data_IF_924046352385
#
_entry.id   IF_924046352385
#
_cell.length_a   1.000
_cell.length_b   1.000
_cell.length_c   1.000
_cell.angle_alpha   90.00
_cell.angle_beta   90.00
_cell.angle_gamma   90.00
#
_symmetry.space_group_name_H-M   'P 1'
#
loop_
_entity.id
_entity.type
_entity.pdbx_description
1 polymer ?
#
# COMPACT_ATOMS: atom_id res chain seq x y z
N UNK A 1 -8.02 20.93 -9.10
CA UNK A 1 -8.93 19.62 -8.48
C UNK A 1 -8.87 20.06 -6.83
N UNK A 2 -9.98 20.02 -6.19
CA UNK A 2 -10.07 20.77 -4.76
C UNK A 2 -10.01 19.56 -3.68
N UNK A 3 -9.00 19.53 -2.73
CA UNK A 3 -8.76 18.64 -2.21
C UNK A 3 -9.03 18.80 -0.82
N UNK A 4 -10.00 20.32 -0.68
CA UNK A 4 -10.66 20.89 0.78
C UNK A 4 -11.98 19.96 0.66
N UNK A 5 -12.41 18.92 -0.23
CA UNK A 5 -13.02 18.35 -0.17
C UNK A 5 -13.09 17.80 1.06
N UNK A 6 -14.17 17.21 1.63
CA UNK A 6 -14.10 16.30 3.48
C UNK A 6 -13.27 14.97 3.39
N UNK A 7 -12.24 14.78 4.30
CA UNK A 7 -11.68 13.47 4.70
C UNK A 7 -12.83 12.35 5.05
N UNK A 8 -12.81 11.55 4.05
CA UNK A 8 -13.39 9.95 4.44
C UNK A 8 -12.79 9.21 4.84
N UNK A 9 -12.56 8.89 6.48
CA UNK A 9 -11.69 7.61 7.06
C UNK A 9 -12.26 6.55 5.80
N UNK A 10 -10.89 5.75 5.41
CA UNK A 10 -11.34 4.41 5.09
C UNK A 10 -10.98 2.88 6.21
N UNK A 11 -11.88 2.47 6.07
CA UNK A 11 -12.26 1.55 6.84
C UNK A 11 -12.32 -0.09 6.58
N UNK A 12 -11.83 -0.25 5.20
CA UNK A 12 -11.51 -1.38 4.47
C UNK A 12 -12.53 -2.46 4.57
N UNK A 13 -13.83 -2.18 5.15
CA UNK A 13 -14.91 -3.53 5.56
C UNK A 13 -14.54 -3.93 6.67
N UNK A 14 -13.05 -4.04 7.72
CA UNK A 14 -12.94 -4.08 8.56
C UNK A 14 -13.59 -3.38 9.39
N UNK A 15 -14.27 -4.31 10.48
CA UNK A 15 -14.83 -3.12 12.36
C UNK A 15 -13.80 -3.04 12.56
N UNK A 16 -12.30 -2.66 12.09
CA UNK A 16 -11.26 -2.29 12.90
C UNK A 16 -10.96 -1.24 12.64
N UNK A 17 -10.83 0.04 13.39
CA UNK A 17 -10.51 1.70 13.13
C UNK A 17 -8.74 1.92 13.06
N UNK A 18 -8.37 0.20 13.57
CA UNK A 18 -6.82 0.38 14.01
C UNK A 18 -6.09 -0.07 12.66
N UNK A 19 -5.88 0.47 11.53
CA UNK A 19 -5.02 0.13 10.21
C UNK A 19 -3.66 0.37 11.21
N UNK A 20 -2.51 -0.18 10.58
CA UNK A 20 -0.78 -0.79 11.00
C UNK A 20 -0.07 0.92 10.67
N UNK A 21 -1.17 1.76 11.04
CA UNK A 21 -0.34 3.24 10.11
C UNK A 21 -0.19 4.53 11.68
N UNK A 22 0.29 5.38 11.75
CA UNK A 22 0.31 6.26 12.58
C UNK A 22 -0.51 7.09 12.49
N UNK A 23 -1.02 7.28 11.35
CA UNK A 23 -2.33 8.00 11.06
C UNK A 23 -2.80 7.80 10.62
N UNK A 24 -4.47 8.30 10.43
CA UNK A 24 -5.39 8.03 9.51
C UNK A 24 -5.34 7.54 8.29
N UNK A 25 -6.05 6.81 7.62
CA UNK A 25 -5.89 6.67 6.30
C UNK A 25 -7.53 6.87 5.63
N UNK A 26 -7.30 7.68 4.61
CA UNK A 26 -8.44 8.37 4.26
C UNK A 26 -8.56 8.79 2.46
N UNK A 27 -10.15 9.11 2.33
CA UNK A 27 -10.29 9.33 0.78
C UNK A 27 -10.54 11.15 0.93
N UNK A 28 -9.67 11.87 -0.37
CA UNK A 28 -10.05 13.27 -0.67
C UNK A 28 -10.21 12.56 -2.25
N UNK A 29 -11.71 12.95 -2.49
CA UNK A 29 -11.95 13.08 -4.32
C UNK A 29 -11.62 11.71 -4.60
N UNK A 30 -11.88 10.15 -3.69
CA UNK A 30 -11.65 8.96 -4.43
C UNK A 30 -10.01 8.65 -4.82
N UNK A 31 -8.94 9.35 -3.95
CA UNK A 31 -7.84 8.93 -3.86
C UNK A 31 -7.53 8.64 -1.94
N UNK A 32 -6.16 7.47 -1.98
CA UNK A 32 -6.35 7.76 -0.41
C UNK A 32 -5.08 8.79 -0.27
N UNK A 33 -5.62 8.76 1.42
CA UNK A 33 -3.86 9.94 1.62
C UNK A 33 -4.23 10.31 3.30
N UNK A 34 -3.53 10.58 3.63
CA UNK A 34 -3.47 10.48 5.14
C UNK A 34 -4.48 11.81 5.83
N UNK A 35 -4.55 11.56 6.49
CA UNK A 35 -5.41 12.93 7.14
C UNK A 35 -4.93 14.57 7.43
N UNK A 36 -3.63 14.44 7.50
CA UNK A 36 -2.92 15.43 7.54
C UNK A 36 -2.28 16.19 6.14
N UNK A 37 -2.19 15.35 5.31
CA UNK A 37 -1.81 15.63 3.35
C UNK A 37 -3.00 16.30 3.13
N UNK A 38 -2.52 17.24 2.16
CA UNK A 38 -3.23 18.28 1.44
C UNK A 38 -4.46 18.74 2.19
N UNK A 39 -4.46 19.01 3.57
CA UNK A 39 -5.17 19.83 4.56
C UNK A 39 -6.06 20.97 3.86
N UNK A 40 -5.11 21.76 3.04
CA UNK A 40 -4.51 23.11 2.89
C UNK A 40 -5.14 23.26 1.45
N UNK A 41 -5.63 22.01 0.66
CA UNK A 41 -5.67 21.46 -1.08
C UNK A 41 -4.49 20.91 -1.67
N UNK A 42 -4.58 20.75 -2.31
CA UNK A 42 -3.51 19.72 -3.74
C UNK A 42 -3.12 20.73 -4.40
N UNK A 43 -1.28 20.77 -4.38
CA UNK A 43 -0.33 21.64 -5.00
C UNK A 43 -1.05 21.26 -6.27
N UNK A 44 -0.76 22.24 -7.10
CA UNK A 44 -0.76 21.60 -8.92
C UNK A 44 -0.10 20.65 -9.15
N UNK A 45 1.65 20.70 -8.85
CA UNK A 45 2.30 19.99 -9.19
C UNK A 45 2.05 18.62 -8.98
N UNK A 46 0.99 18.13 -8.48
CA UNK A 46 0.39 16.34 -8.12
C UNK A 46 -0.88 16.46 -8.81
N UNK A 47 -1.57 17.47 -10.00
CA UNK A 47 -2.33 17.31 -10.60
C UNK A 47 -2.39 16.02 -11.59
N UNK A 48 -1.31 16.00 -11.94
CA UNK A 48 -0.76 15.19 -13.04
C UNK A 48 -0.48 13.62 -12.52
N UNK A 49 -0.29 13.75 -11.07
CA UNK A 49 0.22 12.20 -10.76
C UNK A 49 -1.47 11.74 -10.24
N UNK A 50 -2.16 12.46 -9.71
CA UNK A 50 -3.39 12.02 -9.33
C UNK A 50 -4.44 11.89 -10.64
N UNK A 51 -4.32 12.69 -11.84
CA UNK A 51 -4.66 12.54 -13.16
C UNK A 51 -4.65 11.02 -13.68
N UNK A 52 -3.13 10.20 -13.39
CA UNK A 52 -2.45 9.64 -14.10
C UNK A 52 -3.31 7.98 -12.63
N UNK A 53 -3.14 8.70 -11.88
CA UNK A 53 -3.63 7.42 -10.73
C UNK A 53 -5.10 7.00 -10.86
N UNK A 54 -5.79 7.72 -10.72
CA UNK A 54 -7.79 7.26 -11.36
C UNK A 54 -7.36 7.49 -12.69
N UNK A 55 -6.83 7.01 -13.96
CA UNK A 55 -7.10 6.73 -14.88
C UNK A 55 -6.52 5.12 -14.75
N UNK A 56 -5.73 4.43 -14.06
CA UNK A 56 -5.03 3.27 -14.21
C UNK A 56 -6.32 2.14 -14.27
N UNK A 57 -7.71 1.96 -14.44
CA UNK A 57 -8.94 1.02 -14.32
C UNK A 57 -8.35 0.42 -13.26
N UNK A 58 -8.39 0.77 -11.64
CA UNK A 58 -8.35 0.11 -10.45
C UNK A 58 -9.39 -0.49 -10.16
N UNK A 59 -9.14 -1.96 -10.10
CA UNK A 59 -10.64 -3.01 -9.90
C UNK A 59 -10.72 -3.57 -8.34
N UNK A 60 -10.73 -4.58 -8.02
CA UNK A 60 -10.65 -5.12 -7.36
C UNK A 60 -8.97 -6.15 -6.47
N UNK A 61 -8.53 -6.18 -5.75
CA UNK A 61 -7.42 -6.94 -5.31
C UNK A 61 -8.47 -8.98 -4.56
N UNK A 62 -8.52 -9.47 -5.92
CA UNK A 62 -9.09 -10.90 -5.32
C UNK A 62 -7.48 -11.49 -4.82
N UNK A 63 -7.92 -12.30 -3.73
CA UNK A 63 -7.61 -13.33 -3.15
C UNK A 63 -8.26 -14.32 -2.41
N UNK A 64 -8.13 -15.65 -2.47
CA UNK A 64 -9.46 -16.32 -1.86
C UNK A 64 -10.99 -16.16 -2.28
N UNK A 65 -12.03 -16.46 -1.51
CA UNK A 65 -12.74 -16.09 -1.54
C UNK A 65 -13.20 -14.50 -1.73
N UNK A 66 -12.62 -13.43 -0.91
CA UNK A 66 -12.61 -11.76 -1.06
C UNK A 66 -12.32 -10.55 -2.01
N UNK A 67 -13.03 -10.01 -2.65
CA UNK A 67 -12.63 -9.31 -3.56
C UNK A 67 -12.88 -7.76 -2.69
N UNK A 68 -11.23 -6.98 -2.57
CA UNK A 68 -11.42 -6.30 -1.98
C UNK A 68 -10.48 -5.00 -2.71
N UNK A 69 -11.49 -4.21 -2.84
CA UNK A 69 -11.28 -2.59 -3.23
C UNK A 69 -9.68 -2.22 -3.47
N UNK A 70 -9.40 -1.78 -4.71
CA UNK A 70 -7.84 -1.25 -4.74
C UNK A 70 -8.39 0.69 -5.21
N UNK A 71 -7.54 1.56 -4.00
CA UNK A 71 -7.33 2.88 -4.16
C UNK A 71 -6.27 3.15 -4.72
N UNK A 72 -6.51 4.34 -5.48
CA UNK A 72 -5.29 5.14 -5.70
C UNK A 72 -4.83 5.51 -4.54
N UNK A 73 -3.37 5.82 -4.11
CA UNK A 73 -2.71 5.92 -3.05
C UNK A 73 -1.77 7.22 -3.92
N UNK A 74 -1.48 8.55 -2.33
CA UNK A 74 -0.46 9.67 -2.37
C UNK A 74 -0.70 9.77 -1.05
N UNK A 75 0.93 10.46 -1.13
CA UNK A 75 1.33 10.74 0.38
C UNK A 75 2.75 11.69 0.36
N UNK A 76 2.43 13.26 0.88
CA UNK A 76 4.10 13.44 1.08
C UNK A 76 5.09 12.98 1.97
N UNK A 77 6.31 12.55 1.47
CA UNK A 77 7.03 12.00 2.36
C UNK A 77 7.41 13.53 3.46
N UNK A 78 8.09 12.68 4.46
CA UNK A 78 8.59 13.41 5.26
C UNK A 78 10.46 13.60 5.29
N UNK A 79 10.88 12.79 4.64
CA UNK A 79 12.30 12.01 3.87
C UNK A 79 12.57 12.13 2.69
N UNK A 80 13.88 11.95 2.20
CA UNK A 80 13.96 11.67 1.31
C UNK A 80 14.08 10.03 0.89
N UNK A 81 13.11 9.96 -0.28
CA UNK A 81 13.02 8.03 -0.74
C UNK A 81 14.13 7.79 -1.21
N UNK A 82 14.43 6.86 -0.47
CA UNK A 82 15.96 6.28 -0.99
C UNK A 82 15.73 4.73 -1.06
N UNK A 83 15.56 4.30 0.99
CA UNK A 83 15.59 3.39 0.88
C UNK A 83 14.02 2.37 1.67
N UNK A 84 14.28 1.50 2.05
CA UNK A 84 12.88 0.90 2.43
C UNK A 84 12.48 1.47 3.67
N UNK A 85 13.26 2.05 4.24
CA UNK A 85 13.08 2.89 6.02
C UNK A 85 12.60 4.17 5.36
N UNK A 86 13.04 4.45 4.35
CA UNK A 86 12.19 6.00 4.02
C UNK A 86 11.18 5.44 3.54
N UNK A 87 10.58 4.62 2.77
CA UNK A 87 9.07 4.29 2.39
C UNK A 87 8.50 4.04 3.76
N UNK A 88 9.10 3.24 4.26
CA UNK A 88 7.98 2.80 5.37
C UNK A 88 8.03 3.91 6.42
N UNK A 89 8.78 5.33 7.00
CA UNK A 89 8.51 6.38 7.14
C UNK A 89 7.31 6.98 6.65
N UNK A 90 7.51 7.28 5.23
CA UNK A 90 6.27 8.09 4.35
C UNK A 90 4.93 7.79 4.46
N UNK A 91 4.79 6.13 4.46
CA UNK A 91 3.99 5.70 4.61
C UNK A 91 3.36 5.76 6.15
N UNK A 92 3.69 6.13 7.15
CA UNK A 92 3.62 6.30 8.53
C UNK A 92 3.77 4.72 9.31
N UNK A 93 4.20 3.86 8.34
CA UNK A 93 4.00 2.21 9.10
C UNK A 93 4.21 2.68 11.09
N UNK A 94 3.39 2.06 11.36
CA UNK A 94 3.29 2.43 12.99
C UNK A 94 3.94 1.41 14.12
N UNK A 95 4.67 -0.01 13.57
CA UNK A 95 5.04 -0.99 13.86
C UNK A 95 5.50 -1.96 13.04
N UNK A 96 6.61 -1.63 11.91
CA UNK A 96 6.91 -2.80 11.07
C UNK A 96 7.84 -3.96 11.80
N UNK A 97 7.42 -4.94 11.71
CA UNK A 97 8.27 -6.36 11.83
C UNK A 97 8.14 -7.26 11.20
N UNK A 98 9.60 -7.19 10.82
CA UNK A 98 9.96 -8.43 9.92
C UNK A 98 11.24 -9.08 10.47
N UNK A 99 11.24 -10.47 10.74
CA UNK A 99 12.30 -11.22 10.45
C UNK A 99 13.38 -11.87 9.89
N UNK A 100 13.04 -11.68 8.26
CA UNK A 100 13.51 -12.21 7.44
C UNK A 100 14.52 -10.80 6.93
N UNK A 101 14.04 -9.75 7.03
CA UNK A 101 14.81 -8.55 6.81
C UNK A 101 16.09 -8.09 7.31
N UNK A 102 16.67 -8.41 6.76
CA UNK A 102 17.99 -7.75 7.86
C UNK A 102 18.51 -6.61 8.02
N UNK A 103 18.48 -5.63 6.82
CA UNK A 103 18.28 -4.63 7.04
C UNK A 103 17.24 -3.60 6.14
N UNK A 104 16.66 -2.48 6.61
CA UNK A 104 15.94 -1.44 5.56
C UNK A 104 15.93 -0.24 5.27
N UNK A 105 17.90 -0.03 5.64
CA UNK A 105 18.55 0.99 4.43
C UNK A 105 19.39 0.26 3.27
N UNK A 106 18.40 -0.71 2.63
CA UNK A 106 18.76 -0.90 1.55
C UNK A 106 17.68 -0.31 0.28
N UNK A 107 18.14 -0.08 -1.04
CA UNK A 107 17.34 0.33 -1.96
C UNK A 107 16.96 -0.41 -2.91
N UNK A 108 17.13 -1.97 -2.48
CA UNK A 108 16.58 -3.44 -2.98
C UNK A 108 16.47 -4.02 -2.38
N UNK A 109 14.95 -4.70 -1.81
CA UNK A 109 14.81 -6.33 -1.02
C UNK A 109 14.80 -7.38 -1.38
N UNK A 110 14.91 -8.18 -2.34
CA UNK A 110 14.00 -9.92 -3.06
C UNK A 110 13.13 -9.94 -2.10
N UNK A 111 11.97 -10.28 -2.70
CA UNK A 111 10.93 -10.58 -2.00
C UNK A 111 11.54 -12.03 -1.21
N UNK A 112 10.41 -11.95 0.01
CA UNK A 112 11.37 -13.03 1.28
C UNK A 112 10.99 -14.53 1.04
N UNK A 113 9.86 -14.83 0.42
CA UNK A 113 9.24 -16.25 0.40
C UNK A 113 8.11 -16.15 1.35
N UNK A 114 6.93 -16.82 1.55
CA UNK A 114 6.04 -17.40 2.01
C UNK A 114 6.99 -17.78 3.71
N UNK A 115 6.86 -17.18 4.86
CA UNK A 115 7.05 -17.23 6.14
C UNK A 115 6.35 -17.85 7.45
N UNK A 116 5.58 -18.62 7.66
CA UNK A 116 4.98 -18.51 8.26
C UNK A 116 5.20 -18.76 9.78
N UNK A 117 4.23 -18.39 11.08
CA UNK A 117 5.02 -18.42 12.60
C UNK A 117 6.08 -17.72 12.92
N UNK A 118 6.28 -16.12 11.89
CA UNK A 118 7.39 -15.19 12.02
C UNK A 118 6.29 -14.44 12.18
N UNK A 119 7.22 -12.58 12.82
CA UNK A 119 7.01 -11.86 12.35
C UNK A 119 7.20 -10.89 10.81
N UNK A 120 5.79 -10.98 10.21
CA UNK A 120 5.95 -11.36 8.65
C UNK A 120 5.40 -10.17 7.96
N UNK A 121 5.42 -8.91 8.79
CA UNK A 121 5.41 -7.55 7.53
C UNK A 121 6.56 -8.15 6.36
N UNK A 122 5.83 -7.13 5.59
CA UNK A 122 6.91 -7.64 4.20
C UNK A 122 7.43 -6.02 3.73
N UNK A 123 8.40 -5.59 3.09
CA UNK A 123 8.64 -4.71 2.02
C UNK A 123 10.33 -5.12 0.97
N UNK A 124 9.34 -5.09 -0.06
CA UNK A 124 10.48 -5.52 -0.91
C UNK A 124 10.01 -4.89 -2.17
N UNK A 125 10.93 -4.72 -3.53
CA UNK A 125 11.05 -3.90 -4.47
C UNK A 125 10.68 -5.43 -5.99
N UNK A 126 11.16 -6.90 -5.51
CA UNK A 126 10.44 -7.49 -6.69
C UNK A 126 8.65 -7.68 -6.91
N UNK A 127 8.39 -7.82 -7.90
CA UNK A 127 7.16 -8.04 -8.35
C UNK A 127 6.56 -9.69 -7.77
N UNK A 128 7.50 -10.29 -7.64
CA UNK A 128 7.21 -11.90 -7.54
C UNK A 128 5.98 -11.92 -6.21
N UNK A 129 4.83 -12.63 -6.34
CA UNK A 129 3.91 -13.07 -5.61
C UNK A 129 3.49 -11.85 -4.50
N UNK A 130 2.87 -10.95 -5.92
CA UNK A 130 2.39 -9.51 -5.10
C UNK A 130 0.51 -9.87 -5.69
N UNK A 131 0.21 -9.97 -4.09
CA UNK A 131 -1.66 -10.09 -4.27
C UNK A 131 -2.44 -8.78 -5.17
N UNK A 132 -1.85 -7.91 -5.01
CA UNK A 132 -2.33 -6.64 -5.33
C UNK A 132 -3.19 -6.68 -6.91
N UNK A 133 -1.49 -6.93 -7.18
CA UNK A 133 -2.29 -6.83 -8.85
C UNK A 133 -2.65 -7.95 -9.51
N UNK A 134 -2.62 -9.47 -9.63
CA UNK A 134 -3.33 -10.61 -9.23
C UNK A 134 -3.09 -11.68 -8.85
N UNK A 135 -4.26 -12.80 -8.82
CA UNK A 135 -3.95 -14.09 -8.98
C UNK A 135 -4.74 -14.38 -10.14
N UNK A 136 -4.21 -14.92 -11.21
CA UNK A 136 -5.61 -15.18 -12.48
C UNK A 136 -4.20 -16.09 -13.86
N UNK A 137 -4.80 -16.86 -14.27
CA UNK A 137 -4.07 -17.39 -15.71
C UNK A 137 -4.17 -16.20 -17.23
N UNK A 138 -5.08 -15.12 -16.97
CA UNK A 138 -4.77 -14.59 -18.11
C UNK A 138 -4.71 -12.81 -17.51
N UNK A 139 -3.68 -12.10 -18.61
CA UNK A 139 -3.64 -11.29 -18.22
C UNK A 139 -4.44 -10.12 -18.43
N UNK A 140 -5.21 -9.74 -17.37
CA UNK A 140 -5.84 -8.65 -17.00
C UNK A 140 -5.68 -7.50 -16.86
N UNK A 141 -6.64 -6.66 -17.00
CA UNK A 141 -6.84 -5.01 -16.67
C UNK A 141 -5.91 -4.89 -15.61
N UNK A 142 -5.64 -5.74 -14.32
CA UNK A 142 -4.99 -5.14 -13.31
C UNK A 142 -3.60 -5.58 -13.60
N UNK A 143 -3.09 -6.23 -14.21
CA UNK A 143 -1.53 -6.57 -14.57
C UNK A 143 -1.42 -5.18 -15.26
N UNK A 144 -2.39 -4.97 -16.57
CA UNK A 144 -1.95 -3.39 -17.17
C UNK A 144 -1.90 -2.60 -16.38
N UNK A 145 -2.38 -1.94 -15.32
CA UNK A 145 -2.52 -1.21 -13.79
C UNK A 145 -1.04 -1.31 -13.56
N UNK A 146 -0.60 -2.48 -13.31
CA UNK A 146 0.87 -2.84 -12.34
C UNK A 146 1.90 -2.07 -13.29
N UNK A 147 2.03 -2.72 -14.91
CA UNK A 147 2.81 -2.67 -15.60
C UNK A 147 3.02 -0.43 -15.72
N UNK A 148 1.50 -0.07 -15.80
CA UNK A 148 1.49 1.01 -15.99
C UNK A 148 1.67 1.72 -14.78
N UNK A 149 1.96 1.81 -13.59
CA UNK A 149 1.94 2.04 -12.60
C UNK A 149 3.83 2.22 -12.41
N UNK A 150 3.91 0.62 -12.25
CA UNK A 150 5.74 0.65 -12.63
C UNK A 150 6.01 1.75 -13.35
N UNK A 151 5.76 1.85 -14.93
CA UNK A 151 6.34 2.59 -15.55
C UNK A 151 6.33 4.03 -15.41
N UNK A 152 5.07 4.57 -14.64
CA UNK A 152 4.94 5.73 -14.21
C UNK A 152 6.22 6.39 -13.28
N UNK A 153 6.20 5.45 -11.84
CA UNK A 153 6.70 5.94 -11.12
C UNK A 153 8.45 6.42 -11.45
N UNK A 154 9.02 6.89 -10.83
CA UNK A 154 10.53 7.41 -10.74
C UNK A 154 11.87 6.12 -11.07
N UNK A 155 12.54 5.58 -11.99
CA UNK A 155 13.49 4.85 -12.22
C UNK A 155 12.79 3.30 -12.54
N UNK A 156 11.45 3.42 -12.67
CA UNK A 156 10.34 2.09 -12.30
C UNK A 156 10.54 1.22 -11.05
N UNK A 157 10.72 2.38 -9.98
CA UNK A 157 10.95 1.42 -8.80
C UNK A 157 9.82 1.57 -8.30
N UNK A 158 9.33 0.13 -7.79
CA UNK A 158 7.71 0.07 -6.94
C UNK A 158 8.56 -0.21 -5.74
N UNK A 159 7.99 -0.25 -4.37
CA UNK A 159 8.01 -0.95 -3.14
C UNK A 159 6.95 -1.72 -2.93
N UNK A 160 6.77 -3.06 -2.66
CA UNK A 160 5.59 -3.71 -2.49
C UNK A 160 5.84 -3.66 -1.14
N UNK A 161 4.51 -3.39 -0.28
CA UNK A 161 4.64 -3.25 1.10
C UNK A 161 3.04 -3.97 1.47
N UNK A 162 3.14 -5.07 2.66
CA UNK A 162 2.70 -5.95 3.32
C UNK A 162 2.75 -5.57 5.01
N UNK A 163 1.48 -4.81 5.49
CA UNK A 163 1.55 -4.76 6.95
C UNK A 163 0.18 -5.82 7.75
N UNK A 164 0.47 -5.90 8.91
CA UNK A 164 -0.54 -6.68 9.28
C UNK A 164 -1.19 -5.85 10.10
N UNK A 165 -2.37 -6.14 10.45
CA UNK A 165 -3.35 -5.29 11.06
C UNK A 165 -3.43 -5.51 12.67
N UNK A 166 -3.71 -5.29 13.43
CA UNK A 166 -3.21 -5.43 15.52
C UNK A 166 -4.10 -6.86 15.24
N UNK A 167 -3.23 -7.63 16.18
CA UNK A 167 -4.05 -9.14 16.05
C UNK A 167 -5.48 -8.89 17.26
N UNK A 168 -6.01 -9.48 16.72
CA UNK A 168 -7.92 -9.79 17.21
C UNK A 168 -7.72 -11.64 18.27
N UNK A 169 -8.23 -10.91 19.47
CA UNK A 169 -8.43 -12.67 20.20
C UNK A 169 -9.11 -13.46 19.60
N UNK A 170 -8.90 -14.70 19.11
CA UNK A 170 -9.85 -16.10 18.74
C UNK A 170 -9.43 -17.01 19.78
N UNK A 171 -10.44 -17.91 19.88
CA UNK A 171 -10.48 -18.84 21.20
C UNK A 171 -9.35 -19.21 22.22
N UNK A 172 -8.01 -20.17 21.07
CA UNK A 172 -6.93 -20.10 21.68
C UNK A 172 -5.67 -19.27 21.27
N UNK A 173 -5.70 -18.01 20.34
CA UNK A 173 -4.49 -17.48 19.74
C UNK A 173 -5.16 -16.07 19.46
N UNK A 174 -3.65 -15.26 18.91
CA UNK A 174 -3.86 -14.27 18.46
C UNK A 174 -3.52 -14.05 17.21
N UNK A 175 -5.00 -13.26 16.41
CA UNK A 175 -4.49 -13.56 14.50
C UNK A 175 -5.01 -12.37 14.58
N UNK A 176 -3.93 -11.68 13.12
CA UNK A 176 -4.29 -10.47 12.02
C UNK A 176 -4.76 -11.07 11.28
N UNK A 177 -6.23 -11.04 11.45
CA UNK A 177 -7.36 -11.35 10.10
C UNK A 177 -7.14 -10.52 8.98
N UNK A 178 -6.58 -9.74 8.97
CA UNK A 178 -6.46 -8.65 7.82
C UNK A 178 -4.85 -7.80 7.55
N UNK A 179 -4.18 -8.02 6.63
CA UNK A 179 -3.28 -6.88 5.71
C UNK A 179 -3.59 -5.84 4.83
N UNK A 180 -2.52 -4.84 5.16
CA UNK A 180 -3.08 -3.70 4.36
C UNK A 180 -1.36 -3.91 3.39
N UNK A 181 -2.28 -3.63 1.89
CA UNK A 181 -1.18 -3.62 1.18
C UNK A 181 -0.86 -2.70 0.17
N UNK A 182 -0.09 -2.25 -0.05
CA UNK A 182 0.72 -1.48 -1.22
C UNK A 182 1.85 -1.25 -1.99
N UNK A 183 1.17 -0.86 -2.86
CA UNK A 183 2.64 -0.84 -4.17
C UNK A 183 2.72 0.49 -4.59
N UNK A 184 3.88 1.16 -3.98
CA UNK A 184 4.15 2.45 -4.34
C UNK A 184 5.16 2.53 -4.59
N UNK A 185 5.87 4.21 -5.46
CA UNK A 185 7.06 4.63 -5.38
C UNK A 185 6.86 6.08 -5.67
N UNK A 186 8.13 6.11 -5.93
CA UNK A 186 8.48 7.98 -6.50
C UNK A 186 7.80 8.88 -7.19
N UNK A 187 6.90 9.50 -7.59
CA UNK A 187 6.52 10.64 -8.64
C UNK A 187 7.93 10.74 -9.25
N UNK A 188 7.74 10.85 -10.70
CA UNK A 188 8.93 11.70 -11.31
C UNK A 188 9.02 13.20 -12.05
N UNK A 189 7.69 13.87 -11.22
CA UNK A 189 7.88 14.90 -11.52
C UNK A 189 7.13 15.64 -9.83
N UNK A 190 7.23 14.92 -8.54
CA UNK A 190 7.47 15.74 -7.56
C UNK A 190 8.46 14.34 -6.67
N UNK A 191 8.43 14.85 -5.57
CA UNK A 191 9.11 13.96 -4.06
C UNK A 191 7.91 13.23 -3.81
N UNK A 192 6.66 12.92 -4.34
CA UNK A 192 5.75 12.52 -3.71
C UNK A 192 5.20 10.88 -3.51
N UNK A 193 5.18 10.54 -2.73
CA UNK A 193 4.98 9.02 -2.39
C UNK A 193 3.56 8.87 -3.66
N UNK A 194 3.70 8.10 -4.74
CA UNK A 194 2.34 7.76 -5.56
C UNK A 194 2.21 5.79 -5.44
N UNK A 195 1.15 5.68 -5.69
CA UNK A 195 1.18 4.08 -6.15
C UNK A 195 -0.76 3.74 -5.58
N UNK A 196 -0.81 2.38 -4.97
CA UNK A 196 -2.19 1.96 -4.81
C UNK A 196 -1.94 1.27 -3.46
N UNK A 197 -3.38 1.56 -2.47
CA UNK A 197 -3.34 0.73 -1.49
C UNK A 197 -4.83 0.03 -1.60
N UNK A 198 -4.56 -1.45 -0.75
CA UNK A 198 -5.81 -2.48 -0.47
C UNK A 198 -5.47 -2.99 0.84
N UNK A 199 -6.23 -3.65 0.80
CA UNK A 199 -6.53 -4.37 2.27
C UNK A 199 -6.89 -6.11 1.59
N UNK A 200 -6.30 -7.04 2.28
CA UNK A 200 -6.85 -8.51 2.30
C UNK A 200 -6.64 -8.93 3.44
N UNK A 201 -7.72 -10.68 2.93
CA UNK A 201 -7.86 -11.52 4.39
C UNK A 201 -6.07 -11.66 4.13
N UNK A 202 -5.96 -12.14 5.79
CA UNK A 202 -4.30 -12.73 6.07
C UNK A 202 -4.79 -14.20 5.82
N UNK A 203 -3.71 -14.78 5.43
CA UNK A 203 -4.21 -16.17 4.91
C UNK A 203 -3.00 -17.44 6.28
N UNK A 204 -2.77 -17.05 7.11
CA UNK A 204 -2.36 -17.88 8.03
C UNK A 204 -3.57 -18.72 8.56
N UNK A 205 -4.80 -18.86 8.40
CA UNK A 205 -5.64 -19.44 8.99
C UNK A 205 -5.87 -20.92 7.72
N UNK A 206 -5.31 -20.49 7.02
CA UNK A 206 -5.87 -21.71 5.76
C UNK A 206 -4.68 -22.70 4.92
N UNK A 207 -3.68 -22.63 5.78
CA UNK A 207 -2.35 -23.53 5.17
C UNK A 207 -2.08 -24.38 6.45
#
# INVERSE_FOLDING_TARGET
MDFSAPFERLLFDSASEDLPLLEPLGLRQGVACFESDFSDGCPESLSHDIAFLKGLGLTECAYGTAACKVYPFVCSPRTELRTARNYLEAIRAKDFKSDHIKSLDQTHIPFPGYHPDTNNDEIHSDPSEQNLFTHGDEPDETTRAHESLKMYVREQHLWYILLHMAPKPHDEFMFSEYVLLLAVGRSKSTNTVIGVVSHQVCHNLCD
#
